data_IF_687091353825
#
_entry.id   IF_687091353825
#
_cell.length_a   1.000
_cell.length_b   1.000
_cell.length_c   1.000
_cell.angle_alpha   90.00
_cell.angle_beta   90.00
_cell.angle_gamma   90.00
#
_symmetry.space_group_name_H-M   'P 1'
#
loop_
_entity.id
_entity.type
_entity.pdbx_description
1 polymer ?
2 polymer ?
3 water ?
#
# COMPACT_ATOMS: atom_id res chain seq x y z
N UNK A 13 -0.14 -25.74 14.04
CA UNK A 13 -0.32 -25.04 15.30
C UNK A 13 -1.24 -23.83 15.18
N UNK A 14 -0.76 -22.81 14.52
CA UNK A 14 -1.58 -21.61 14.27
C UNK A 14 -2.79 -21.93 13.39
N UNK A 15 -2.66 -23.01 12.61
CA UNK A 15 -3.68 -23.42 11.64
C UNK A 15 -4.86 -24.11 12.33
N UNK A 16 -4.61 -24.64 13.51
CA UNK A 16 -5.67 -25.30 14.24
C UNK A 16 -6.32 -24.37 15.29
N UNK A 17 -6.12 -23.06 15.14
CA UNK A 17 -6.81 -22.11 16.02
C UNK A 17 -8.17 -21.71 15.42
N UNK A 18 -9.19 -21.65 16.27
CA UNK A 18 -10.49 -21.02 15.94
C UNK A 18 -10.45 -19.48 15.96
N UNK A 19 -11.49 -18.86 15.41
CA UNK A 19 -11.58 -17.39 15.34
C UNK A 19 -11.49 -16.70 16.71
N UNK A 20 -12.25 -17.17 17.71
CA UNK A 20 -12.17 -16.63 19.10
C UNK A 20 -10.75 -16.76 19.64
N UNK A 21 -10.13 -17.92 19.36
CA UNK A 21 -8.80 -18.23 19.89
C UNK A 21 -7.71 -17.41 19.22
N UNK A 22 -7.90 -17.16 17.95
CA UNK A 22 -7.00 -16.31 17.22
C UNK A 22 -7.08 -14.90 17.86
N UNK A 23 -8.30 -14.41 18.13
CA UNK A 23 -8.55 -13.09 18.75
C UNK A 23 -8.00 -13.01 20.18
N UNK A 24 -8.30 -14.01 21.01
CA UNK A 24 -7.67 -14.07 22.33
C UNK A 24 -6.13 -14.02 22.29
N UNK A 25 -5.48 -14.92 21.52
CA UNK A 25 -4.02 -14.87 21.38
C UNK A 25 -3.49 -13.47 20.91
N UNK A 26 -4.15 -12.85 19.94
CA UNK A 26 -3.71 -11.51 19.49
C UNK A 26 -3.94 -10.41 20.54
N UNK A 27 -5.14 -10.33 21.14
CA UNK A 27 -5.37 -9.35 22.23
C UNK A 27 -4.40 -9.53 23.38
N UNK A 28 -4.16 -10.79 23.77
CA UNK A 28 -3.20 -11.09 24.84
C UNK A 28 -1.74 -10.75 24.46
N UNK A 29 -1.42 -10.74 23.17
CA UNK A 29 -0.09 -10.42 22.67
C UNK A 29 0.26 -8.95 22.78
N UNK A 30 -0.74 -8.06 22.84
CA UNK A 30 -0.52 -6.59 22.68
C UNK A 30 0.57 -6.00 23.55
N UNK A 31 1.46 -5.16 22.97
CA UNK A 31 2.51 -4.57 23.79
C UNK A 31 1.99 -3.40 24.67
N UNK A 32 2.72 -3.01 25.72
CA UNK A 32 2.30 -1.86 26.59
C UNK A 32 2.32 -0.53 25.85
N UNK A 33 1.70 0.49 26.40
CA UNK A 33 1.88 1.84 25.82
C UNK A 33 3.05 2.48 26.61
N UNK A 34 4.00 3.11 25.94
CA UNK A 34 5.16 3.60 26.63
C UNK A 34 5.06 5.12 26.87
N UNK A 35 5.82 5.62 27.84
CA UNK A 35 5.86 7.06 28.05
C UNK A 35 7.14 7.60 27.41
N UNK A 36 7.10 8.85 26.95
CA UNK A 36 8.30 9.52 26.42
C UNK A 36 9.00 10.22 27.58
N UNK A 37 10.18 10.76 27.36
CA UNK A 37 10.76 11.59 28.46
C UNK A 37 10.38 13.06 28.36
N UNK A 38 9.21 13.32 27.77
CA UNK A 38 8.74 14.67 27.49
C UNK A 38 8.81 15.50 28.73
N UNK A 39 9.65 16.52 28.66
CA UNK A 39 9.76 17.54 29.71
C UNK A 39 9.06 18.81 29.18
N UNK A 40 7.84 19.10 29.69
CA UNK A 40 7.11 20.28 29.19
C UNK A 40 7.63 21.65 29.70
N UNK A 41 8.59 21.67 30.63
CA UNK A 41 9.39 22.88 30.86
C UNK A 41 10.28 23.12 29.64
N UNK A 42 11.10 22.11 29.33
CA UNK A 42 12.12 22.17 28.29
C UNK A 42 11.52 22.49 26.89
N UNK A 43 11.89 23.66 26.30
CA UNK A 43 11.39 24.03 24.95
C UNK A 43 11.71 23.01 23.83
N UNK A 45 12.78 22.47 20.51
CA UNK A 45 13.81 22.18 19.50
C UNK A 45 13.49 21.04 18.46
N UNK A 46 14.08 21.15 17.26
CA UNK A 46 14.00 20.07 16.23
C UNK A 46 14.78 18.81 16.67
N UNK A 47 16.00 19.04 17.19
CA UNK A 47 16.90 17.99 17.69
C UNK A 47 16.31 17.22 18.87
N UNK A 48 15.71 17.96 19.79
CA UNK A 48 15.11 17.38 20.99
C UNK A 48 13.75 16.69 20.70
N UNK A 49 12.86 17.36 19.98
CA UNK A 49 11.64 16.72 19.50
C UNK A 49 11.91 15.42 18.77
N UNK A 50 12.81 15.42 17.80
CA UNK A 50 13.16 14.16 17.09
C UNK A 50 13.83 13.19 18.06
N UNK A 51 14.68 13.71 18.94
CA UNK A 51 15.26 12.93 20.04
C UNK A 51 14.21 12.24 20.91
N UNK A 52 13.18 12.96 21.35
CA UNK A 52 12.07 12.33 22.05
C UNK A 52 11.37 11.32 21.20
N UNK A 53 11.23 11.53 19.89
CA UNK A 53 10.43 10.55 19.14
C UNK A 53 11.21 9.30 18.81
N UNK A 54 12.50 9.46 18.56
CA UNK A 54 13.38 8.36 18.20
C UNK A 54 13.70 7.52 19.42
N UNK A 55 13.86 8.15 20.57
CA UNK A 55 13.98 7.42 21.87
C UNK A 55 12.76 6.54 22.12
N UNK A 56 11.58 7.13 21.94
CA UNK A 56 10.33 6.36 22.09
C UNK A 56 10.28 5.19 21.10
N UNK A 57 10.64 5.43 19.82
CA UNK A 57 10.40 4.42 18.80
C UNK A 57 11.35 3.26 19.01
N UNK A 58 12.54 3.59 19.49
CA UNK A 58 13.56 2.65 19.81
C UNK A 58 13.12 1.70 20.96
N UNK A 59 12.48 2.24 22.00
CA UNK A 59 11.90 1.42 23.07
C UNK A 59 10.70 0.62 22.56
N UNK A 60 9.95 1.18 21.62
CA UNK A 60 8.83 0.44 21.07
C UNK A 60 9.29 -0.70 20.16
N UNK A 61 10.37 -0.50 19.40
CA UNK A 61 10.97 -1.59 18.60
C UNK A 61 11.27 -2.85 19.43
N UNK A 62 11.70 -2.71 20.67
CA UNK A 62 12.01 -3.88 21.50
C UNK A 62 10.74 -4.68 21.80
N UNK A 63 9.66 -3.98 22.18
CA UNK A 63 8.37 -4.62 22.49
C UNK A 63 7.74 -5.16 21.24
N UNK A 64 7.94 -4.48 20.11
CA UNK A 64 7.42 -5.05 18.87
C UNK A 64 8.05 -6.40 18.57
N UNK A 65 9.37 -6.53 18.75
CA UNK A 65 10.06 -7.78 18.45
C UNK A 65 9.44 -8.88 19.30
N UNK A 66 9.31 -8.64 20.62
CA UNK A 66 8.59 -9.60 21.47
C UNK A 66 7.09 -9.79 21.20
N UNK A 67 6.42 -8.79 20.67
CA UNK A 67 5.04 -8.99 20.19
C UNK A 67 4.90 -9.91 18.94
N UNK A 68 5.90 -9.85 18.06
CA UNK A 68 5.88 -10.51 16.74
C UNK A 68 5.98 -12.05 16.93
N UNK A 69 6.87 -12.43 17.86
CA UNK A 69 7.04 -13.76 18.44
C UNK A 69 5.73 -14.42 18.90
N UNK A 70 4.80 -13.62 19.41
CA UNK A 70 3.54 -14.15 19.89
C UNK A 70 2.37 -14.14 18.88
N UNK A 71 2.57 -13.59 17.67
CA UNK A 71 1.56 -13.61 16.59
C UNK A 71 1.47 -15.07 16.05
N UNK A 72 0.28 -15.70 16.13
CA UNK A 72 0.18 -17.10 15.67
C UNK A 72 0.88 -17.27 14.33
N UNK A 73 1.74 -18.28 14.25
CA UNK A 73 2.40 -18.64 13.00
C UNK A 73 3.82 -18.15 12.82
N UNK A 74 4.13 -17.01 13.44
CA UNK A 74 5.42 -16.32 13.25
C UNK A 74 6.68 -17.15 13.60
N UNK A 75 6.68 -17.81 14.76
CA UNK A 75 7.82 -18.60 15.20
C UNK A 75 8.07 -19.89 14.39
N UNK A 76 7.11 -20.24 13.52
CA UNK A 76 7.34 -21.32 12.58
C UNK A 76 8.23 -20.89 11.42
N UNK A 77 8.66 -19.64 11.39
CA UNK A 77 9.53 -19.19 10.31
C UNK A 77 11.00 -19.36 10.69
N UNK A 78 11.86 -19.49 9.70
CA UNK A 78 13.29 -19.42 9.94
C UNK A 78 13.66 -18.01 10.41
N UNK A 79 14.74 -17.93 11.18
CA UNK A 79 15.31 -16.69 11.67
C UNK A 79 15.40 -15.67 10.55
N UNK A 80 16.13 -16.01 9.49
CA UNK A 80 16.24 -15.16 8.33
C UNK A 80 14.93 -14.51 7.94
N UNK A 81 13.89 -15.32 7.76
CA UNK A 81 12.61 -14.79 7.28
C UNK A 81 11.96 -13.86 8.33
N UNK A 82 11.94 -14.29 9.61
CA UNK A 82 11.47 -13.44 10.70
C UNK A 82 12.12 -12.07 10.66
N UNK A 83 13.45 -12.03 10.52
CA UNK A 83 14.27 -10.82 10.37
C UNK A 83 13.79 -9.98 9.16
N UNK A 84 13.53 -10.68 8.06
CA UNK A 84 13.08 -10.01 6.88
C UNK A 84 11.73 -9.38 7.02
N UNK A 85 10.75 -10.12 7.52
CA UNK A 85 9.39 -9.60 7.62
C UNK A 85 9.36 -8.38 8.55
N UNK A 86 10.08 -8.46 9.67
CA UNK A 86 10.24 -7.31 10.55
C UNK A 86 11.01 -6.14 9.97
N UNK A 87 12.05 -6.40 9.17
CA UNK A 87 12.71 -5.30 8.47
C UNK A 87 11.77 -4.54 7.52
N UNK A 88 10.89 -5.24 6.82
CA UNK A 88 9.93 -4.56 5.93
C UNK A 88 8.84 -3.80 6.68
N UNK A 89 8.31 -4.43 7.74
CA UNK A 89 7.08 -3.99 8.41
C UNK A 89 7.25 -3.03 9.56
N UNK A 90 8.48 -2.84 10.08
CA UNK A 90 8.59 -2.18 11.42
C UNK A 90 7.94 -0.78 11.47
N UNK A 91 8.16 0.07 10.47
CA UNK A 91 7.55 1.43 10.56
C UNK A 91 6.05 1.42 10.35
N UNK A 92 5.55 0.47 9.55
CA UNK A 92 4.12 0.38 9.31
C UNK A 92 3.45 0.00 10.61
N UNK A 93 4.07 -0.91 11.36
CA UNK A 93 3.45 -1.39 12.59
C UNK A 93 3.51 -0.26 13.62
N UNK A 94 4.62 0.47 13.74
CA UNK A 94 4.68 1.59 14.68
C UNK A 94 3.61 2.61 14.24
N UNK A 95 3.43 2.84 12.95
CA UNK A 95 2.45 3.82 12.49
C UNK A 95 0.95 3.49 12.76
N UNK A 96 0.55 2.24 12.59
CA UNK A 96 -0.85 1.89 12.78
C UNK A 96 -1.11 1.89 14.26
N UNK A 97 -0.09 1.64 15.10
CA UNK A 97 -0.20 1.58 16.60
C UNK A 97 -0.45 3.02 17.04
N UNK A 98 0.36 3.92 16.49
CA UNK A 98 0.23 5.38 16.68
C UNK A 98 -1.17 5.92 16.29
N UNK A 99 -1.62 5.58 15.10
CA UNK A 99 -2.88 6.04 14.54
C UNK A 99 -4.07 5.55 15.36
N UNK A 100 -3.98 4.30 15.83
CA UNK A 100 -4.96 3.68 16.72
C UNK A 100 -5.08 4.31 18.08
N UNK A 101 -3.97 4.64 18.75
CA UNK A 101 -4.10 5.29 20.05
C UNK A 101 -4.59 6.69 19.88
N UNK A 102 -4.46 7.27 18.68
CA UNK A 102 -4.85 8.68 18.43
C UNK A 102 -6.32 8.85 18.00
N UNK A 103 -6.98 7.71 17.82
CA UNK A 103 -8.33 7.63 17.27
C UNK A 103 -9.24 8.60 17.98
N UNK A 104 -9.26 8.53 19.30
CA UNK A 104 -10.11 9.42 20.11
C UNK A 104 -9.55 10.84 20.38
N UNK A 105 -8.52 11.27 19.67
CA UNK A 105 -8.06 12.65 19.83
C UNK A 105 -8.10 13.40 18.52
N UNK A 106 -9.31 13.74 18.04
CA UNK A 106 -9.44 14.35 16.72
C UNK A 106 -8.44 15.50 16.60
N UNK A 107 -7.68 15.54 15.54
CA UNK A 107 -6.73 16.62 15.39
C UNK A 107 -5.39 16.43 16.12
N UNK A 108 -5.19 15.29 16.76
CA UNK A 108 -3.92 15.05 17.47
C UNK A 108 -3.33 13.67 17.28
N UNK A 109 -2.00 13.60 17.41
CA UNK A 109 -1.30 12.36 17.50
C UNK A 109 -0.80 12.14 18.93
N UNK A 110 -1.17 11.00 19.50
CA UNK A 110 -0.85 10.64 20.90
C UNK A 110 0.41 9.77 20.86
N UNK A 111 1.58 10.39 20.77
CA UNK A 111 2.84 9.63 20.72
C UNK A 111 3.01 8.80 21.97
N UNK A 112 2.58 9.35 23.10
CA UNK A 112 2.57 8.66 24.37
C UNK A 112 1.51 9.37 25.23
N UNK A 113 1.10 8.79 26.39
CA UNK A 113 0.07 9.45 27.18
C UNK A 113 0.47 10.87 27.65
N UNK A 114 1.77 11.14 27.74
CA UNK A 114 2.26 12.48 28.10
C UNK A 114 2.72 13.33 26.91
N UNK A 115 2.53 12.84 25.68
CA UNK A 115 3.00 13.55 24.49
C UNK A 115 1.89 13.53 23.42
N UNK A 116 1.02 14.53 23.48
CA UNK A 116 -0.05 14.69 22.53
C UNK A 116 0.26 15.90 21.66
N UNK A 117 0.58 15.68 20.37
CA UNK A 117 0.92 16.77 19.45
C UNK A 117 -0.14 17.01 18.39
N UNK A 118 -0.45 18.29 18.13
CA UNK A 118 -1.20 18.66 16.93
C UNK A 118 -0.26 19.06 15.80
N UNK A 119 -0.79 19.28 14.60
CA UNK A 119 0.07 19.48 13.42
C UNK A 119 1.00 20.71 13.45
N UNK A 120 0.62 21.77 14.15
CA UNK A 120 1.52 22.90 14.29
C UNK A 120 2.86 22.53 14.93
N UNK A 121 2.83 21.70 15.97
CA UNK A 121 4.04 21.19 16.60
C UNK A 121 4.90 20.27 15.71
N UNK A 122 4.30 19.69 14.67
CA UNK A 122 5.05 19.01 13.61
C UNK A 122 5.91 19.90 12.71
N UNK A 123 5.63 21.21 12.71
CA UNK A 123 6.42 22.16 11.89
C UNK A 123 7.83 22.28 12.45
N UNK A 124 7.96 22.07 13.74
CA UNK A 124 9.23 22.07 14.45
C UNK A 124 10.33 21.30 13.77
N UNK A 125 9.96 20.27 13.01
CA UNK A 125 10.91 19.44 12.28
C UNK A 125 10.94 19.75 10.78
N UNK A 127 10.56 18.79 7.59
CA UNK A 127 9.38 18.57 6.77
C UNK A 127 8.61 17.34 7.24
N UNK A 128 8.21 17.34 8.51
CA UNK A 128 7.52 16.20 9.08
C UNK A 128 6.01 16.39 9.06
N UNK A 129 5.58 17.64 8.89
CA UNK A 129 4.16 18.01 8.83
C UNK A 129 3.36 17.24 7.74
N UNK A 130 4.00 16.96 6.62
CA UNK A 130 3.37 16.12 5.60
C UNK A 130 3.11 14.68 6.15
N UNK A 131 4.08 14.07 6.85
CA UNK A 131 3.77 12.77 7.44
C UNK A 131 2.67 12.87 8.53
N UNK A 132 2.75 13.88 9.40
CA UNK A 132 1.70 14.16 10.39
C UNK A 132 0.32 14.15 9.80
N UNK A 133 0.09 14.96 8.76
CA UNK A 133 -1.25 15.06 8.16
C UNK A 133 -1.70 13.73 7.67
N UNK A 134 -0.82 12.99 7.05
CA UNK A 134 -1.19 11.65 6.57
C UNK A 134 -1.67 10.77 7.71
N UNK A 135 -0.97 10.86 8.82
CA UNK A 135 -1.30 10.06 9.96
C UNK A 135 -2.65 10.51 10.56
N UNK A 136 -2.83 11.82 10.68
CA UNK A 136 -4.12 12.40 11.09
C UNK A 136 -5.28 11.93 10.26
N UNK A 137 -5.18 12.04 8.93
CA UNK A 137 -6.24 11.56 8.07
C UNK A 137 -6.48 10.05 8.22
N UNK A 138 -5.47 9.25 8.60
CA UNK A 138 -5.73 7.77 8.79
C UNK A 138 -6.48 7.54 10.08
N UNK A 139 -6.08 8.29 11.11
CA UNK A 139 -6.79 8.28 12.36
C UNK A 139 -8.29 8.65 12.18
N UNK A 140 -8.56 9.73 11.42
CA UNK A 140 -9.92 10.10 11.03
C UNK A 140 -10.65 9.00 10.28
N UNK A 141 -9.96 8.38 9.33
CA UNK A 141 -10.56 7.28 8.62
C UNK A 141 -10.98 6.19 9.60
N UNK A 142 -10.10 5.84 10.55
CA UNK A 142 -10.41 4.81 11.53
C UNK A 142 -11.62 5.21 12.36
N UNK A 143 -11.67 6.48 12.75
CA UNK A 143 -12.74 7.03 13.57
C UNK A 143 -14.10 7.03 12.85
N UNK A 144 -14.12 7.38 11.55
CA UNK A 144 -15.38 7.31 10.77
C UNK A 144 -15.94 5.88 10.76
N UNK A 145 -15.09 4.92 10.39
CA UNK A 145 -15.44 3.49 10.30
C UNK A 145 -15.67 2.82 11.65
N UNK A 146 -15.46 3.59 12.71
CA UNK A 146 -15.41 3.08 14.09
C UNK A 146 -14.72 1.73 14.21
N UNK A 147 -13.45 1.73 13.82
CA UNK A 147 -12.60 0.56 13.94
C UNK A 147 -12.65 0.02 15.37
N UNK A 148 -12.75 -1.31 15.54
CA UNK A 148 -12.75 -2.00 16.84
C UNK A 148 -11.36 -2.56 17.22
N UNK A 149 -11.06 -2.58 18.54
CA UNK A 149 -9.83 -3.21 19.06
C UNK A 149 -9.47 -4.58 18.46
N UNK A 150 -10.45 -5.45 18.32
CA UNK A 150 -10.28 -6.79 17.72
C UNK A 150 -9.88 -6.75 16.24
N UNK A 151 -10.44 -5.84 15.47
CA UNK A 151 -10.11 -5.70 14.06
C UNK A 151 -8.73 -5.12 13.93
N UNK A 152 -8.40 -4.15 14.79
CA UNK A 152 -7.05 -3.55 14.80
C UNK A 152 -5.90 -4.55 15.01
N UNK A 153 -6.08 -5.48 15.91
CA UNK A 153 -5.05 -6.46 16.15
C UNK A 153 -4.87 -7.45 15.02
N UNK A 154 -5.97 -7.83 14.34
CA UNK A 154 -5.92 -8.52 13.04
C UNK A 154 -5.15 -7.74 11.98
N UNK A 155 -5.48 -6.45 11.76
CA UNK A 155 -4.77 -5.64 10.74
C UNK A 155 -3.28 -5.53 11.00
N UNK A 156 -2.93 -5.39 12.28
CA UNK A 156 -1.50 -5.24 12.62
C UNK A 156 -0.74 -6.57 12.33
N UNK A 157 -1.36 -7.68 12.62
CA UNK A 157 -0.76 -8.98 12.29
C UNK A 157 -0.66 -9.24 10.76
N UNK A 158 -1.71 -8.87 10.00
CA UNK A 158 -1.68 -8.86 8.53
C UNK A 158 -0.54 -8.02 8.00
N UNK A 159 -0.28 -6.90 8.61
CA UNK A 159 0.88 -6.11 8.19
C UNK A 159 2.25 -6.85 8.30
N UNK A 160 2.54 -7.36 9.51
CA UNK A 160 3.77 -8.08 9.81
C UNK A 160 3.95 -9.19 8.79
N UNK A 161 2.87 -9.97 8.61
CA UNK A 161 2.91 -11.12 7.71
C UNK A 161 2.95 -10.82 6.20
N UNK A 162 2.34 -9.72 5.78
CA UNK A 162 2.17 -9.39 4.38
C UNK A 162 3.23 -8.50 3.77
N UNK A 163 3.89 -7.66 4.57
CA UNK A 163 4.56 -6.54 3.99
C UNK A 163 5.79 -7.00 3.23
N UNK A 164 6.46 -8.00 3.80
CA UNK A 164 7.67 -8.50 3.20
C UNK A 164 7.50 -9.84 2.47
N UNK A 165 6.28 -10.36 2.37
CA UNK A 165 6.07 -11.71 1.83
C UNK A 165 6.49 -11.82 0.34
N UNK A 166 6.32 -10.74 -0.43
CA UNK A 166 6.56 -10.77 -1.90
C UNK A 166 7.96 -10.33 -2.28
N UNK A 167 8.83 -10.16 -1.30
CA UNK A 167 10.00 -9.32 -1.47
C UNK A 167 11.31 -10.09 -1.30
N UNK A 180 3.54 -18.82 1.90
CA UNK A 180 3.00 -20.13 1.57
C UNK A 180 2.37 -20.77 2.81
N UNK A 181 3.20 -21.03 3.81
CA UNK A 181 2.74 -21.13 5.17
C UNK A 181 2.20 -19.76 5.61
N UNK A 182 2.98 -18.72 5.35
CA UNK A 182 2.52 -17.33 5.60
C UNK A 182 1.13 -17.03 5.01
N UNK A 183 0.88 -17.53 3.80
CA UNK A 183 -0.40 -17.28 3.15
C UNK A 183 -1.52 -18.04 3.80
N UNK A 184 -1.23 -19.21 4.37
CA UNK A 184 -2.28 -19.95 5.02
C UNK A 184 -2.69 -19.18 6.28
N UNK A 185 -1.70 -18.58 6.94
CA UNK A 185 -1.95 -17.93 8.21
C UNK A 185 -2.71 -16.66 7.92
N UNK A 186 -2.33 -15.96 6.83
CA UNK A 186 -3.04 -14.74 6.42
C UNK A 186 -4.52 -15.05 6.12
N UNK A 187 -4.77 -16.11 5.34
CA UNK A 187 -6.12 -16.66 5.15
C UNK A 187 -6.90 -16.84 6.49
N UNK A 188 -6.30 -17.50 7.50
CA UNK A 188 -6.97 -17.62 8.84
C UNK A 188 -7.34 -16.27 9.49
N UNK A 189 -6.51 -15.25 9.28
CA UNK A 189 -6.74 -13.95 9.92
C UNK A 189 -7.90 -13.24 9.18
N UNK A 190 -7.98 -13.44 7.85
CA UNK A 190 -9.14 -13.01 7.10
C UNK A 190 -10.45 -13.67 7.60
N UNK A 191 -10.42 -15.00 7.78
CA UNK A 191 -11.56 -15.75 8.36
C UNK A 191 -11.95 -15.14 9.72
N UNK A 192 -10.97 -14.67 10.49
CA UNK A 192 -11.21 -14.13 11.81
C UNK A 192 -11.91 -12.76 11.73
N UNK A 193 -11.36 -11.86 10.88
CA UNK A 193 -11.99 -10.60 10.55
C UNK A 193 -13.45 -10.77 10.13
N UNK A 194 -13.73 -11.76 9.28
CA UNK A 194 -15.07 -11.91 8.77
C UNK A 194 -15.93 -12.38 9.97
N UNK A 195 -15.34 -13.18 10.84
CA UNK A 195 -16.05 -13.71 12.00
C UNK A 195 -16.32 -12.60 13.00
N UNK A 196 -15.38 -11.69 13.20
CA UNK A 196 -15.69 -10.51 14.02
C UNK A 196 -16.90 -9.73 13.48
N UNK A 197 -16.96 -9.60 12.16
CA UNK A 197 -18.00 -8.82 11.50
C UNK A 197 -19.38 -9.50 11.44
N UNK A 198 -19.43 -10.82 11.30
CA UNK A 198 -20.71 -11.54 11.40
C UNK A 198 -21.23 -11.35 12.82
N UNK A 199 -20.37 -11.64 13.81
CA UNK A 199 -20.72 -11.44 15.22
C UNK A 199 -21.21 -10.00 15.55
N UNK A 200 -20.74 -8.99 14.82
CA UNK A 200 -21.12 -7.57 15.09
C UNK A 200 -22.44 -7.15 14.39
N UNK A 201 -23.16 -8.16 13.89
CA UNK A 201 -24.46 -7.98 13.28
C UNK A 201 -24.51 -7.59 11.83
N UNK A 202 -23.35 -7.55 11.13
CA UNK A 202 -23.24 -7.12 9.71
C UNK A 202 -23.75 -8.15 8.66
N UNK A 203 -24.57 -7.74 7.69
CA UNK A 203 -25.00 -8.65 6.62
C UNK A 203 -23.80 -9.16 5.80
N UNK A 204 -23.99 -10.27 5.09
CA UNK A 204 -22.96 -10.81 4.19
C UNK A 204 -22.33 -9.76 3.23
N UNK A 205 -23.18 -8.98 2.58
CA UNK A 205 -22.72 -7.86 1.77
C UNK A 205 -21.89 -6.83 2.55
N UNK A 206 -22.25 -6.56 3.80
CA UNK A 206 -21.53 -5.55 4.59
C UNK A 206 -20.20 -6.03 5.18
N UNK A 207 -20.12 -7.32 5.51
CA UNK A 207 -18.88 -7.94 5.94
C UNK A 207 -17.82 -7.76 4.85
N UNK A 208 -18.21 -8.03 3.60
CA UNK A 208 -17.23 -7.92 2.54
C UNK A 208 -16.83 -6.54 2.18
N UNK A 209 -17.76 -5.61 2.29
CA UNK A 209 -17.37 -4.23 2.07
C UNK A 209 -16.47 -3.71 3.13
N UNK A 210 -16.75 -4.03 4.41
CA UNK A 210 -15.93 -3.55 5.52
C UNK A 210 -14.55 -4.13 5.39
N UNK A 211 -14.48 -5.44 5.10
CA UNK A 211 -13.25 -6.14 4.83
C UNK A 211 -12.36 -5.43 3.76
N UNK A 212 -12.94 -5.07 2.61
CA UNK A 212 -12.23 -4.27 1.60
C UNK A 212 -11.74 -2.94 2.17
N UNK A 213 -12.58 -2.21 2.88
CA UNK A 213 -12.20 -0.85 3.30
C UNK A 213 -11.08 -0.94 4.32
N UNK A 214 -11.16 -1.94 5.20
CA UNK A 214 -10.13 -2.09 6.17
C UNK A 214 -8.81 -2.41 5.44
N UNK A 215 -8.81 -3.32 4.47
CA UNK A 215 -7.55 -3.68 3.83
C UNK A 215 -7.09 -2.62 2.84
N UNK A 216 -8.00 -1.81 2.31
CA UNK A 216 -7.56 -0.70 1.48
C UNK A 216 -6.71 0.34 2.26
N UNK A 217 -6.98 0.52 3.57
CA UNK A 217 -6.22 1.47 4.39
C UNK A 217 -4.73 1.07 4.48
N UNK A 218 -4.45 -0.24 4.44
CA UNK A 218 -3.10 -0.75 4.54
C UNK A 218 -2.23 -0.29 3.38
N UNK A 219 -2.82 -0.10 2.20
CA UNK A 219 -2.12 0.56 1.13
C UNK A 219 -1.70 2.04 1.47
N UNK A 220 -2.55 2.76 2.15
CA UNK A 220 -2.17 4.06 2.65
C UNK A 220 -1.13 3.99 3.73
N UNK A 221 -1.19 3.00 4.58
CA UNK A 221 -0.17 2.81 5.62
C UNK A 221 1.20 2.50 5.01
N UNK A 222 1.22 1.65 3.96
CA UNK A 222 2.45 1.33 3.29
C UNK A 222 3.04 2.64 2.66
N UNK A 223 2.20 3.46 2.07
CA UNK A 223 2.60 4.78 1.48
C UNK A 223 3.20 5.67 2.55
N UNK A 224 2.58 5.75 3.74
CA UNK A 224 3.15 6.63 4.78
C UNK A 224 4.50 6.11 5.35
N UNK A 225 4.62 4.77 5.45
CA UNK A 225 5.87 4.18 5.82
C UNK A 225 7.02 4.42 4.78
N UNK A 226 6.77 4.25 3.47
CA UNK A 226 7.81 4.67 2.47
C UNK A 226 8.13 6.18 2.66
N UNK A 227 7.14 7.04 2.81
CA UNK A 227 7.49 8.47 2.99
C UNK A 227 8.27 8.69 4.28
N UNK A 228 7.86 8.02 5.36
CA UNK A 228 8.51 8.28 6.65
C UNK A 228 9.93 7.78 6.65
N UNK A 229 10.20 6.71 5.88
CA UNK A 229 11.53 6.14 5.75
C UNK A 229 12.44 7.15 5.09
N UNK A 230 12.05 7.65 3.93
CA UNK A 230 12.76 8.76 3.29
C UNK A 230 13.02 9.97 4.24
N UNK A 231 12.05 10.33 5.05
CA UNK A 231 12.21 11.41 5.98
C UNK A 231 13.14 11.09 7.10
N UNK A 232 13.23 9.85 7.47
CA UNK A 232 14.08 9.40 8.55
C UNK A 232 15.53 9.39 8.05
N UNK A 233 15.72 8.83 6.86
CA UNK A 233 17.03 8.68 6.30
C UNK A 233 17.75 10.02 6.24
N UNK A 234 17.04 11.03 5.73
CA UNK A 234 17.59 12.37 5.61
C UNK A 234 17.71 13.14 6.93
N UNK A 235 17.11 12.60 7.99
CA UNK A 235 17.31 13.16 9.34
C UNK A 235 18.64 12.66 9.90
N UNK A 236 18.96 11.41 9.60
CA UNK A 236 20.26 10.85 9.96
C UNK A 236 21.37 11.47 9.11
N UNK A 237 21.16 11.50 7.79
CA UNK A 237 22.12 12.07 6.85
C UNK A 237 22.18 13.60 6.88
N UNK A 238 21.91 14.17 8.03
CA UNK A 238 22.14 15.56 8.31
C UNK A 238 21.97 15.85 9.79
N UNK A 239 22.89 15.35 10.61
CA UNK A 239 22.73 15.27 12.08
C UNK A 239 22.19 16.52 12.80
N UNK A 243 20.92 8.97 15.56
CA UNK A 243 20.21 7.77 15.97
C UNK A 243 20.97 6.60 16.50
N UNK A 244 20.18 5.72 17.04
CA UNK A 244 20.41 4.76 18.10
C UNK A 244 21.00 3.53 17.45
N UNK A 245 20.92 2.42 18.13
CA UNK A 245 21.26 1.15 17.55
C UNK A 245 20.14 0.57 16.73
N UNK A 246 19.17 -0.07 17.38
CA UNK A 246 18.14 -0.81 16.67
C UNK A 246 17.46 0.01 15.59
N UNK A 247 17.13 1.23 15.91
CA UNK A 247 16.46 2.08 15.00
C UNK A 247 17.29 2.31 13.78
N UNK A 248 18.55 2.70 13.95
CA UNK A 248 19.47 2.91 12.81
C UNK A 248 19.59 1.64 11.94
N UNK A 249 19.70 0.50 12.60
CA UNK A 249 19.70 -0.81 11.96
C UNK A 249 18.45 -1.06 11.11
N UNK A 250 17.27 -0.85 11.69
CA UNK A 250 16.04 -1.08 10.97
C UNK A 250 15.96 -0.10 9.79
N UNK A 251 16.29 1.18 10.02
CA UNK A 251 16.41 2.18 8.94
C UNK A 251 17.36 1.72 7.80
N UNK A 252 18.56 1.26 8.16
CA UNK A 252 19.51 0.83 7.12
C UNK A 252 19.08 -0.37 6.29
N UNK A 253 18.32 -1.28 6.89
CA UNK A 253 17.70 -2.38 6.15
C UNK A 253 17.06 -1.92 4.82
N UNK A 254 16.35 -0.79 4.82
CA UNK A 254 15.69 -0.27 3.60
C UNK A 254 16.61 0.49 2.65
N UNK A 255 17.92 0.47 2.92
CA UNK A 255 18.96 1.09 2.08
C UNK A 255 18.85 2.63 2.04
N UNK B 13 -24.95 7.74 -10.49
CA UNK B 13 -25.07 7.13 -11.87
C UNK B 13 -24.44 5.73 -11.95
N UNK B 14 -23.13 5.70 -11.75
CA UNK B 14 -22.34 4.55 -11.30
C UNK B 14 -23.01 3.56 -10.33
N UNK B 15 -23.72 4.10 -9.34
CA UNK B 15 -24.32 3.30 -8.28
C UNK B 15 -25.60 2.54 -8.74
N UNK B 16 -26.23 3.01 -9.83
CA UNK B 16 -27.38 2.31 -10.40
C UNK B 16 -27.02 1.07 -11.25
N UNK B 17 -25.73 0.86 -11.49
CA UNK B 17 -25.25 -0.26 -12.34
C UNK B 17 -25.32 -1.62 -11.65
N UNK B 18 -25.64 -2.68 -12.39
CA UNK B 18 -25.53 -4.02 -11.77
C UNK B 18 -24.07 -4.49 -11.89
N UNK B 19 -23.70 -5.55 -11.17
CA UNK B 19 -22.34 -6.07 -11.20
C UNK B 19 -21.91 -6.46 -12.61
N UNK B 20 -22.83 -7.06 -13.37
CA UNK B 20 -22.55 -7.39 -14.78
C UNK B 20 -22.26 -6.19 -15.68
N UNK B 21 -22.97 -5.08 -15.46
CA UNK B 21 -22.78 -3.86 -16.26
C UNK B 21 -21.56 -3.08 -15.81
N UNK B 22 -21.13 -3.30 -14.57
CA UNK B 22 -19.93 -2.63 -14.08
C UNK B 22 -18.76 -3.21 -14.84
N UNK B 23 -18.70 -4.54 -14.89
CA UNK B 23 -17.68 -5.37 -15.60
C UNK B 23 -17.57 -4.99 -17.08
N UNK B 24 -18.71 -5.02 -17.79
CA UNK B 24 -18.74 -4.55 -19.15
C UNK B 24 -18.31 -3.09 -19.36
N UNK B 25 -18.73 -2.16 -18.50
CA UNK B 25 -18.24 -0.78 -18.64
C UNK B 25 -16.72 -0.75 -18.46
N UNK B 26 -16.20 -1.51 -17.50
CA UNK B 26 -14.71 -1.55 -17.29
C UNK B 26 -13.92 -2.23 -18.41
N UNK B 27 -14.35 -3.43 -18.84
CA UNK B 27 -13.72 -4.14 -19.99
C UNK B 27 -13.66 -3.28 -21.25
N UNK B 28 -14.74 -2.54 -21.49
CA UNK B 28 -14.84 -1.73 -22.70
C UNK B 28 -14.00 -0.45 -22.63
N UNK B 29 -13.77 0.02 -21.41
CA UNK B 29 -12.90 1.19 -21.15
C UNK B 29 -11.39 0.91 -21.30
N UNK B 30 -10.98 -0.37 -21.32
CA UNK B 30 -9.55 -0.79 -21.40
C UNK B 30 -8.73 -0.03 -22.46
N UNK B 31 -7.54 0.48 -22.13
CA UNK B 31 -6.68 1.05 -23.15
C UNK B 31 -6.10 0.00 -24.09
N UNK B 32 -5.68 0.37 -25.31
CA UNK B 32 -4.97 -0.60 -26.16
C UNK B 32 -3.53 -0.82 -25.74
N UNK B 33 -2.93 -1.91 -26.23
CA UNK B 33 -1.55 -2.29 -25.99
C UNK B 33 -0.72 -1.55 -27.01
N UNK B 34 0.29 -0.77 -26.56
CA UNK B 34 1.11 0.05 -27.44
C UNK B 34 2.42 -0.59 -27.78
N UNK B 35 3.00 -0.20 -28.90
CA UNK B 35 4.22 -0.74 -29.37
C UNK B 35 5.33 0.20 -28.98
N UNK B 36 6.48 -0.39 -28.66
CA UNK B 36 7.69 0.39 -28.55
C UNK B 36 8.18 0.84 -29.94
N UNK B 37 8.99 1.90 -29.98
CA UNK B 37 9.79 2.22 -31.18
C UNK B 37 10.64 1.02 -31.54
N UNK B 38 10.80 0.75 -32.83
CA UNK B 38 11.48 -0.46 -33.32
C UNK B 38 12.97 -0.17 -33.41
N UNK B 44 21.37 -2.41 -26.28
CA UNK B 44 20.77 -1.53 -25.28
C UNK B 44 21.83 -0.95 -24.33
N UNK B 45 22.01 0.36 -24.34
CA UNK B 45 22.72 1.00 -23.25
C UNK B 45 21.65 1.52 -22.28
N UNK B 46 22.11 2.09 -21.18
CA UNK B 46 21.27 2.72 -20.21
C UNK B 46 20.34 3.76 -20.80
N UNK B 47 20.88 4.69 -21.59
CA UNK B 47 20.06 5.81 -22.04
C UNK B 47 19.09 5.45 -23.19
N UNK B 48 19.48 4.47 -24.03
CA UNK B 48 18.62 4.01 -25.12
C UNK B 48 17.42 3.22 -24.55
N UNK B 49 17.68 2.36 -23.57
CA UNK B 49 16.62 1.69 -22.87
C UNK B 49 15.65 2.64 -22.14
N UNK B 50 16.19 3.54 -21.32
CA UNK B 50 15.41 4.57 -20.65
C UNK B 50 14.57 5.42 -21.61
N UNK B 51 15.17 5.80 -22.73
CA UNK B 51 14.48 6.48 -23.80
C UNK B 51 13.29 5.70 -24.35
N UNK B 52 13.47 4.41 -24.64
CA UNK B 52 12.34 3.60 -25.09
C UNK B 52 11.20 3.53 -24.07
N UNK B 53 11.56 3.33 -22.79
CA UNK B 53 10.55 3.17 -21.74
C UNK B 53 9.86 4.45 -21.42
N UNK B 54 10.58 5.57 -21.32
CA UNK B 54 9.90 6.82 -21.08
C UNK B 54 9.05 7.24 -22.28
N UNK B 55 9.50 7.09 -23.52
CA UNK B 55 8.62 7.38 -24.65
C UNK B 55 7.30 6.53 -24.56
N UNK B 56 7.44 5.24 -24.29
CA UNK B 56 6.33 4.34 -24.17
C UNK B 56 5.42 4.78 -23.02
N UNK B 57 6.01 5.10 -21.89
CA UNK B 57 5.24 5.45 -20.74
C UNK B 57 4.49 6.75 -20.97
N UNK B 58 5.11 7.72 -21.65
CA UNK B 58 4.45 8.99 -22.04
C UNK B 58 3.22 8.78 -22.94
N UNK B 59 3.31 7.85 -23.89
CA UNK B 59 2.15 7.54 -24.71
C UNK B 59 1.10 6.80 -23.96
N UNK B 60 1.45 5.83 -23.12
CA UNK B 60 0.46 5.06 -22.37
C UNK B 60 -0.30 6.00 -21.41
N UNK B 61 0.37 7.03 -20.88
CA UNK B 61 -0.30 8.05 -20.03
C UNK B 61 -1.46 8.78 -20.72
N UNK B 62 -1.29 9.18 -21.96
CA UNK B 62 -2.42 9.74 -22.68
C UNK B 62 -3.63 8.75 -22.68
N UNK B 63 -3.46 7.46 -22.99
CA UNK B 63 -4.63 6.53 -22.99
C UNK B 63 -5.16 6.27 -21.60
N UNK B 64 -4.29 6.30 -20.58
CA UNK B 64 -4.77 6.13 -19.20
C UNK B 64 -5.70 7.23 -18.77
N UNK B 65 -5.40 8.46 -19.15
CA UNK B 65 -6.32 9.54 -18.85
C UNK B 65 -7.67 9.29 -19.51
N UNK B 66 -7.66 8.78 -20.74
CA UNK B 66 -8.95 8.43 -21.37
C UNK B 66 -9.70 7.26 -20.79
N UNK B 67 -8.96 6.20 -20.39
CA UNK B 67 -9.56 5.10 -19.64
C UNK B 67 -10.19 5.60 -18.34
N UNK B 68 -9.48 6.49 -17.63
CA UNK B 68 -9.99 7.07 -16.35
C UNK B 68 -11.38 7.72 -16.49
N UNK B 69 -11.55 8.63 -17.45
CA UNK B 69 -12.83 9.23 -17.77
C UNK B 69 -14.01 8.25 -17.96
N UNK B 70 -13.69 7.04 -18.43
CA UNK B 70 -14.69 5.99 -18.68
C UNK B 70 -14.96 5.06 -17.49
N UNK B 71 -14.27 5.26 -16.36
CA UNK B 71 -14.40 4.42 -15.18
C UNK B 71 -15.66 4.94 -14.47
N UNK B 72 -16.65 4.06 -14.24
CA UNK B 72 -17.89 4.72 -13.78
C UNK B 72 -17.71 5.36 -12.41
N UNK B 73 -18.37 6.50 -12.21
CA UNK B 73 -18.20 7.33 -11.01
C UNK B 73 -17.12 8.41 -11.13
N UNK B 74 -16.10 8.16 -11.96
CA UNK B 74 -15.02 9.10 -12.15
C UNK B 74 -15.41 10.44 -12.76
N UNK B 75 -16.28 10.43 -13.77
CA UNK B 75 -16.76 11.65 -14.43
C UNK B 75 -17.61 12.50 -13.52
N UNK B 76 -18.19 11.86 -12.50
CA UNK B 76 -18.98 12.54 -11.48
C UNK B 76 -18.12 13.40 -10.53
N UNK B 77 -16.82 13.16 -10.46
CA UNK B 77 -15.96 13.92 -9.54
C UNK B 77 -15.69 15.29 -10.08
N UNK B 78 -15.25 16.21 -9.23
CA UNK B 78 -14.88 17.54 -9.71
C UNK B 78 -13.53 17.40 -10.48
N UNK B 79 -13.16 18.44 -11.22
CA UNK B 79 -11.93 18.37 -12.01
C UNK B 79 -10.68 18.25 -11.11
N UNK B 80 -10.58 19.07 -10.08
CA UNK B 80 -9.38 19.00 -9.27
C UNK B 80 -9.22 17.69 -8.50
N UNK B 81 -10.31 16.96 -8.31
CA UNK B 81 -10.36 15.68 -7.59
C UNK B 81 -9.91 14.60 -8.55
N UNK B 82 -10.45 14.61 -9.75
CA UNK B 82 -9.90 13.87 -10.86
C UNK B 82 -8.40 14.01 -10.99
N UNK B 83 -7.90 15.24 -10.98
CA UNK B 83 -6.47 15.51 -11.10
C UNK B 83 -5.71 14.90 -9.91
N UNK B 84 -6.22 15.13 -8.70
CA UNK B 84 -5.58 14.56 -7.55
C UNK B 84 -5.45 13.05 -7.66
N UNK B 85 -6.56 12.35 -7.96
CA UNK B 85 -6.50 10.88 -8.08
C UNK B 85 -5.49 10.42 -9.11
N UNK B 86 -5.49 11.05 -10.29
CA UNK B 86 -4.58 10.61 -11.33
C UNK B 86 -3.13 10.93 -10.96
N UNK B 87 -2.87 12.08 -10.36
CA UNK B 87 -1.48 12.31 -9.94
C UNK B 87 -0.93 11.38 -8.82
N UNK B 88 -1.82 10.90 -7.94
CA UNK B 88 -1.40 9.97 -6.89
C UNK B 88 -1.15 8.56 -7.46
N UNK B 89 -2.01 8.15 -8.40
CA UNK B 89 -2.16 6.81 -8.84
C UNK B 89 -1.45 6.41 -10.13
N UNK B 90 -0.89 7.34 -10.88
CA UNK B 90 -0.53 6.98 -12.31
C UNK B 90 0.51 5.90 -12.50
N UNK B 91 1.53 5.86 -11.62
CA UNK B 91 2.59 4.88 -11.77
C UNK B 91 2.12 3.53 -11.25
N UNK B 92 1.30 3.50 -10.20
CA UNK B 92 0.70 2.24 -9.79
C UNK B 92 -0.13 1.67 -10.89
N UNK B 93 -0.89 2.53 -11.56
CA UNK B 93 -1.72 2.03 -12.71
C UNK B 93 -0.91 1.51 -13.92
N UNK B 94 0.16 2.21 -14.32
CA UNK B 94 1.09 1.68 -15.38
C UNK B 94 1.71 0.37 -15.00
N UNK B 95 2.08 0.26 -13.70
CA UNK B 95 2.66 -0.97 -13.15
C UNK B 95 1.74 -2.15 -13.10
N UNK B 96 0.48 -1.93 -12.68
CA UNK B 96 -0.37 -3.08 -12.67
C UNK B 96 -0.74 -3.51 -14.09
N UNK B 97 -0.93 -2.61 -15.06
CA UNK B 97 -1.11 -3.02 -16.47
C UNK B 97 0.12 -3.82 -16.98
N UNK B 98 1.33 -3.33 -16.69
CA UNK B 98 2.58 -4.02 -17.07
C UNK B 98 2.59 -5.45 -16.51
N UNK B 99 2.32 -5.53 -15.22
CA UNK B 99 2.21 -6.78 -14.54
C UNK B 99 1.20 -7.74 -15.17
N UNK B 100 0.02 -7.21 -15.53
CA UNK B 100 -1.01 -8.06 -16.14
C UNK B 100 -0.62 -8.63 -17.49
N UNK B 101 -0.06 -7.79 -18.38
CA UNK B 101 0.44 -8.26 -19.69
C UNK B 101 1.62 -9.25 -19.58
N UNK B 102 2.35 -9.21 -18.49
CA UNK B 102 3.53 -10.07 -18.36
C UNK B 102 3.18 -11.45 -17.78
N UNK B 103 1.94 -11.61 -17.36
CA UNK B 103 1.53 -12.80 -16.66
C UNK B 103 1.89 -14.09 -17.40
N UNK B 104 1.69 -14.10 -18.70
CA UNK B 104 1.90 -15.32 -19.46
C UNK B 104 3.31 -15.43 -20.03
N UNK B 105 4.19 -14.50 -19.66
CA UNK B 105 5.59 -14.65 -19.98
C UNK B 105 6.40 -14.73 -18.72
N UNK B 106 6.28 -15.83 -17.97
CA UNK B 106 7.02 -15.91 -16.71
C UNK B 106 8.52 -15.74 -16.96
N UNK B 107 9.19 -15.01 -16.08
CA UNK B 107 10.59 -14.76 -16.27
C UNK B 107 10.80 -13.37 -16.84
N UNK B 108 9.83 -12.89 -17.60
CA UNK B 108 10.04 -11.71 -18.44
C UNK B 108 9.00 -10.60 -18.15
N UNK B 109 9.34 -9.34 -18.46
CA UNK B 109 8.40 -8.21 -18.45
C UNK B 109 8.03 -7.76 -19.88
N UNK B 110 6.75 -7.86 -20.23
CA UNK B 110 6.29 -7.44 -21.55
C UNK B 110 5.89 -5.93 -21.60
N UNK B 111 6.86 -5.06 -21.84
CA UNK B 111 6.62 -3.58 -21.90
C UNK B 111 5.76 -3.21 -23.07
N UNK B 112 5.97 -3.91 -24.19
CA UNK B 112 5.19 -3.77 -25.43
C UNK B 112 5.34 -5.11 -26.07
N UNK B 113 4.45 -5.45 -27.04
CA UNK B 113 4.71 -6.74 -27.67
C UNK B 113 6.06 -6.85 -28.41
N UNK B 114 6.66 -5.75 -28.86
CA UNK B 114 7.95 -5.87 -29.45
C UNK B 114 9.09 -5.53 -28.48
N UNK B 115 8.79 -5.58 -27.18
CA UNK B 115 9.73 -5.22 -26.12
C UNK B 115 9.47 -6.06 -24.85
N UNK B 116 9.95 -7.29 -24.90
CA UNK B 116 9.81 -8.26 -23.88
C UNK B 116 11.22 -8.32 -23.27
N UNK B 117 11.39 -7.95 -22.00
CA UNK B 117 12.73 -7.94 -21.41
C UNK B 117 12.86 -8.99 -20.31
N UNK B 118 14.06 -9.57 -20.18
CA UNK B 118 14.35 -10.40 -19.02
C UNK B 118 15.09 -9.63 -17.93
N UNK B 119 15.03 -10.19 -16.71
CA UNK B 119 15.77 -9.78 -15.54
C UNK B 119 17.17 -9.19 -15.79
N UNK B 120 17.99 -9.92 -16.55
CA UNK B 120 19.36 -9.52 -16.91
C UNK B 120 19.48 -8.21 -17.68
N UNK B 121 18.46 -7.87 -18.47
CA UNK B 121 18.50 -6.65 -19.26
C UNK B 121 18.18 -5.44 -18.36
N UNK B 122 17.34 -5.65 -17.35
CA UNK B 122 17.18 -4.67 -16.27
C UNK B 122 18.47 -4.08 -15.66
N UNK B 123 19.63 -4.73 -15.87
CA UNK B 123 20.93 -4.27 -15.31
C UNK B 123 21.61 -3.20 -16.15
N UNK B 124 21.10 -3.01 -17.34
CA UNK B 124 21.64 -1.99 -18.19
C UNK B 124 21.26 -0.62 -17.66
N UNK B 125 20.41 -0.60 -16.65
CA UNK B 125 20.10 0.65 -15.93
C UNK B 125 20.33 0.50 -14.41
N UNK B 126 21.08 1.41 -13.81
CA UNK B 126 21.33 1.24 -12.37
C UNK B 126 20.11 1.57 -11.51
N UNK B 127 19.92 0.78 -10.46
CA UNK B 127 18.79 0.92 -9.56
C UNK B 127 17.52 0.29 -10.11
N UNK B 128 17.58 -0.19 -11.36
CA UNK B 128 16.42 -0.77 -12.02
C UNK B 128 16.23 -2.23 -11.70
N UNK B 129 17.32 -2.93 -11.40
CA UNK B 129 17.22 -4.35 -11.16
C UNK B 129 16.31 -4.72 -9.99
N UNK B 130 16.32 -3.94 -8.92
CA UNK B 130 15.43 -4.17 -7.77
C UNK B 130 13.95 -3.98 -8.11
N UNK B 131 13.64 -2.95 -8.88
CA UNK B 131 12.28 -2.68 -9.35
C UNK B 131 11.80 -3.79 -10.31
N UNK B 132 12.66 -4.20 -11.21
CA UNK B 132 12.37 -5.33 -12.09
C UNK B 132 11.98 -6.56 -11.27
N UNK B 133 12.76 -6.88 -10.25
CA UNK B 133 12.48 -8.09 -9.51
C UNK B 133 11.14 -8.11 -8.82
N UNK B 134 10.78 -6.96 -8.24
CA UNK B 134 9.50 -6.81 -7.57
C UNK B 134 8.34 -6.91 -8.54
N UNK B 135 8.48 -6.38 -9.73
CA UNK B 135 7.45 -6.46 -10.78
C UNK B 135 7.23 -7.93 -11.22
N UNK B 136 8.32 -8.67 -11.30
CA UNK B 136 8.36 -10.08 -11.68
C UNK B 136 7.67 -10.94 -10.60
N UNK B 137 7.85 -10.56 -9.33
CA UNK B 137 7.24 -11.27 -8.22
C UNK B 137 5.73 -10.99 -8.23
N UNK B 138 5.31 -9.75 -8.51
CA UNK B 138 3.89 -9.51 -8.60
C UNK B 138 3.26 -10.33 -9.71
N UNK B 139 3.88 -10.34 -10.88
CA UNK B 139 3.26 -11.02 -12.04
C UNK B 139 3.20 -12.55 -11.72
N UNK B 140 4.30 -13.03 -11.17
CA UNK B 140 4.35 -14.38 -10.70
C UNK B 140 3.21 -14.68 -9.72
N UNK B 141 2.95 -13.77 -8.76
CA UNK B 141 1.82 -13.90 -7.84
C UNK B 141 0.43 -13.89 -8.51
N UNK B 142 0.20 -12.96 -9.46
CA UNK B 142 -1.04 -12.96 -10.23
C UNK B 142 -1.22 -14.29 -10.98
N UNK B 143 -0.12 -14.80 -11.52
CA UNK B 143 -0.10 -16.04 -12.34
C UNK B 143 -0.55 -17.21 -11.49
N UNK B 144 0.02 -17.35 -10.31
CA UNK B 144 -0.35 -18.37 -9.38
C UNK B 144 -1.68 -18.19 -8.64
N UNK B 145 -2.35 -17.04 -8.78
CA UNK B 145 -3.70 -16.89 -8.25
C UNK B 145 -4.74 -17.10 -9.37
N UNK B 146 -4.27 -17.38 -10.57
CA UNK B 146 -5.16 -17.47 -11.74
C UNK B 146 -6.01 -16.22 -11.96
N UNK B 147 -5.45 -15.05 -11.71
CA UNK B 147 -6.14 -13.77 -11.94
C UNK B 147 -6.78 -13.67 -13.35
N UNK B 148 -8.05 -13.32 -13.39
CA UNK B 148 -8.81 -13.20 -14.62
C UNK B 148 -8.94 -11.74 -15.01
N UNK B 149 -9.17 -11.50 -16.31
CA UNK B 149 -9.23 -10.13 -16.83
C UNK B 149 -10.24 -9.23 -16.15
N UNK B 150 -11.43 -9.80 -15.88
CA UNK B 150 -12.49 -9.20 -15.04
C UNK B 150 -12.11 -8.75 -13.61
N UNK B 151 -11.37 -9.56 -12.88
CA UNK B 151 -10.78 -9.12 -11.61
C UNK B 151 -9.73 -7.99 -11.81
N UNK B 152 -8.85 -8.17 -12.81
CA UNK B 152 -7.85 -7.18 -13.14
C UNK B 152 -8.44 -5.77 -13.36
N UNK B 153 -9.44 -5.66 -14.23
CA UNK B 153 -10.09 -4.35 -14.44
C UNK B 153 -10.70 -3.80 -13.14
N UNK B 154 -11.23 -4.68 -12.29
CA UNK B 154 -11.72 -4.21 -11.00
C UNK B 154 -10.56 -3.67 -10.12
N UNK B 155 -9.42 -4.37 -10.05
CA UNK B 155 -8.28 -3.87 -9.28
C UNK B 155 -7.79 -2.58 -9.81
N UNK B 156 -7.71 -2.45 -11.12
CA UNK B 156 -7.15 -1.19 -11.67
C UNK B 156 -7.96 0.02 -11.28
N UNK B 157 -9.29 -0.06 -11.39
CA UNK B 157 -10.23 0.93 -10.89
C UNK B 157 -10.11 1.26 -9.40
N UNK B 158 -10.03 0.19 -8.57
CA UNK B 158 -9.77 0.37 -7.15
C UNK B 158 -8.53 1.22 -6.90
N UNK B 159 -7.42 0.94 -7.60
CA UNK B 159 -6.19 1.75 -7.38
C UNK B 159 -6.39 3.23 -7.73
N UNK B 160 -7.11 3.53 -8.84
CA UNK B 160 -7.38 4.92 -9.19
C UNK B 160 -8.24 5.71 -8.10
N UNK B 161 -9.33 5.06 -7.62
CA UNK B 161 -10.22 5.68 -6.65
C UNK B 161 -9.61 5.72 -5.24
N UNK B 162 -8.87 4.67 -4.91
CA UNK B 162 -8.35 4.48 -3.59
C UNK B 162 -7.01 5.15 -3.28
N UNK B 163 -6.08 5.20 -4.22
CA UNK B 163 -4.73 5.65 -3.81
C UNK B 163 -4.63 7.07 -3.23
N UNK B 164 -5.38 8.03 -3.79
CA UNK B 164 -5.31 9.34 -3.24
C UNK B 164 -6.49 9.78 -2.38
N UNK B 165 -7.44 8.90 -2.12
CA UNK B 165 -8.66 9.33 -1.40
C UNK B 165 -8.42 9.90 0.04
N UNK B 166 -7.25 9.63 0.64
CA UNK B 166 -6.90 10.05 2.02
C UNK B 166 -5.95 11.24 2.10
N UNK B 167 -5.85 12.05 1.04
CA UNK B 167 -4.93 13.22 0.99
C UNK B 167 -5.50 14.47 0.32
N UNK B 179 -15.88 12.27 -1.62
CA UNK B 179 -15.23 11.36 -0.68
C UNK B 179 -16.19 10.24 -0.34
N UNK B 180 -17.37 10.59 0.17
CA UNK B 180 -18.40 9.58 0.45
C UNK B 180 -18.79 8.88 -0.84
N UNK B 181 -18.86 9.67 -1.90
CA UNK B 181 -19.06 9.17 -3.25
C UNK B 181 -17.98 8.19 -3.72
N UNK B 182 -16.71 8.59 -3.57
CA UNK B 182 -15.58 7.73 -3.85
C UNK B 182 -15.72 6.41 -3.08
N UNK B 183 -16.00 6.49 -1.77
CA UNK B 183 -16.22 5.30 -0.94
C UNK B 183 -17.39 4.46 -1.34
N UNK B 184 -18.51 5.11 -1.70
CA UNK B 184 -19.64 4.42 -2.31
C UNK B 184 -19.28 3.69 -3.60
N UNK B 185 -18.41 4.26 -4.44
CA UNK B 185 -18.07 3.60 -5.69
C UNK B 185 -17.13 2.39 -5.49
N UNK B 186 -16.15 2.53 -4.58
CA UNK B 186 -15.32 1.42 -4.10
C UNK B 186 -16.08 0.25 -3.49
N UNK B 187 -17.07 0.58 -2.67
CA UNK B 187 -18.06 -0.39 -2.18
C UNK B 187 -18.74 -1.08 -3.40
N UNK B 188 -19.13 -0.31 -4.42
CA UNK B 188 -19.71 -0.92 -5.63
C UNK B 188 -18.76 -1.91 -6.33
N UNK B 189 -17.46 -1.57 -6.38
CA UNK B 189 -16.50 -2.41 -7.07
C UNK B 189 -16.18 -3.66 -6.26
N UNK B 190 -16.15 -3.56 -4.95
CA UNK B 190 -15.99 -4.74 -4.11
C UNK B 190 -17.09 -5.76 -4.36
N UNK B 191 -18.34 -5.30 -4.35
CA UNK B 191 -19.48 -6.13 -4.65
C UNK B 191 -19.29 -6.81 -6.05
N UNK B 192 -18.78 -6.04 -7.00
CA UNK B 192 -18.51 -6.56 -8.34
C UNK B 192 -17.50 -7.70 -8.28
N UNK B 193 -16.44 -7.53 -7.49
CA UNK B 193 -15.39 -8.57 -7.32
C UNK B 193 -15.95 -9.86 -6.71
N UNK B 194 -16.70 -9.70 -5.61
CA UNK B 194 -17.36 -10.85 -4.98
C UNK B 194 -18.34 -11.51 -5.98
N UNK B 195 -19.10 -10.69 -6.70
CA UNK B 195 -19.98 -11.22 -7.73
C UNK B 195 -19.22 -12.01 -8.80
N UNK B 196 -18.06 -11.53 -9.22
CA UNK B 196 -17.22 -12.32 -10.12
C UNK B 196 -16.78 -13.65 -9.51
N UNK B 197 -16.44 -13.67 -8.22
CA UNK B 197 -15.94 -14.88 -7.51
C UNK B 197 -17.06 -15.91 -7.26
N UNK B 198 -18.28 -15.42 -7.05
CA UNK B 198 -19.43 -16.31 -6.89
C UNK B 198 -19.84 -16.91 -8.26
N UNK B 199 -19.77 -16.13 -9.34
CA UNK B 199 -20.03 -16.65 -10.68
C UNK B 199 -19.07 -17.79 -11.02
N UNK B 200 -17.83 -17.69 -10.57
CA UNK B 200 -16.80 -18.71 -10.81
C UNK B 200 -16.86 -19.91 -9.83
N UNK B 201 -17.88 -20.00 -8.98
CA UNK B 201 -18.15 -21.24 -8.21
C UNK B 201 -17.52 -21.30 -6.83
N UNK B 202 -16.49 -20.49 -6.61
CA UNK B 202 -15.80 -20.42 -5.33
C UNK B 202 -16.79 -20.38 -4.13
N UNK B 203 -16.43 -20.97 -2.99
CA UNK B 203 -17.31 -20.88 -1.83
C UNK B 203 -17.23 -19.51 -1.20
N UNK B 204 -18.12 -19.27 -0.26
CA UNK B 204 -18.12 -18.06 0.58
C UNK B 204 -16.82 -17.83 1.33
N UNK B 205 -16.19 -18.91 1.82
CA UNK B 205 -14.93 -18.77 2.54
C UNK B 205 -13.80 -18.42 1.58
N UNK B 206 -13.86 -19.01 0.38
CA UNK B 206 -12.88 -18.79 -0.67
C UNK B 206 -13.00 -17.38 -1.26
N UNK B 207 -14.22 -16.84 -1.24
CA UNK B 207 -14.57 -15.54 -1.80
C UNK B 207 -13.94 -14.43 -1.00
N UNK B 208 -14.14 -14.46 0.32
CA UNK B 208 -13.48 -13.49 1.19
C UNK B 208 -12.00 -13.68 1.33
N UNK B 209 -11.56 -14.93 1.37
CA UNK B 209 -10.15 -15.19 1.33
C UNK B 209 -9.54 -14.61 0.06
N UNK B 210 -10.17 -14.85 -1.09
CA UNK B 210 -9.63 -14.35 -2.39
C UNK B 210 -9.64 -12.83 -2.44
N UNK B 211 -10.74 -12.23 -2.01
CA UNK B 211 -10.85 -10.75 -1.94
C UNK B 211 -9.69 -10.14 -1.14
N UNK B 212 -9.36 -10.77 -0.02
CA UNK B 212 -8.29 -10.31 0.85
C UNK B 212 -6.98 -10.36 0.11
N UNK B 213 -6.64 -11.55 -0.43
CA UNK B 213 -5.39 -11.74 -1.19
C UNK B 213 -5.21 -10.69 -2.29
N UNK B 214 -6.29 -10.37 -3.02
CA UNK B 214 -6.21 -9.41 -4.11
C UNK B 214 -5.94 -8.01 -3.61
N UNK B 215 -6.56 -7.63 -2.50
CA UNK B 215 -6.35 -6.23 -2.04
C UNK B 215 -4.98 -6.02 -1.38
N UNK B 216 -4.48 -7.04 -0.70
CA UNK B 216 -3.15 -7.00 -0.07
C UNK B 216 -2.04 -6.82 -1.03
N UNK B 217 -2.26 -7.30 -2.27
CA UNK B 217 -1.31 -7.09 -3.35
C UNK B 217 -1.26 -5.61 -3.72
N UNK B 218 -2.36 -4.87 -3.53
CA UNK B 218 -2.32 -3.43 -3.80
C UNK B 218 -1.31 -2.74 -2.89
N UNK B 219 -1.03 -3.33 -1.73
CA UNK B 219 -0.10 -2.66 -0.87
C UNK B 219 1.36 -2.80 -1.37
N UNK B 220 1.71 -3.99 -1.88
CA UNK B 220 2.99 -4.16 -2.65
C UNK B 220 3.10 -3.24 -3.87
N UNK B 221 2.02 -3.13 -4.62
CA UNK B 221 1.98 -2.24 -5.78
C UNK B 221 2.20 -0.77 -5.40
N UNK B 222 1.60 -0.32 -4.28
CA UNK B 222 1.93 0.99 -3.74
C UNK B 222 3.42 1.07 -3.38
N UNK B 223 3.99 0.02 -2.82
CA UNK B 223 5.40 0.04 -2.43
C UNK B 223 6.27 0.18 -3.69
N UNK B 224 6.09 -0.67 -4.69
CA UNK B 224 6.77 -0.54 -6.00
C UNK B 224 6.63 0.83 -6.61
N UNK B 225 5.46 1.41 -6.51
CA UNK B 225 5.31 2.68 -7.17
C UNK B 225 6.18 3.74 -6.50
N UNK B 226 6.33 3.64 -5.17
CA UNK B 226 7.25 4.50 -4.40
C UNK B 226 8.73 4.33 -4.66
N UNK B 227 9.24 3.10 -4.77
CA UNK B 227 10.62 2.87 -5.24
C UNK B 227 10.72 3.42 -6.65
N UNK B 228 9.69 3.17 -7.49
CA UNK B 228 9.73 3.67 -8.88
C UNK B 228 9.73 5.19 -9.01
N UNK B 229 8.97 5.88 -8.17
CA UNK B 229 8.94 7.33 -8.22
C UNK B 229 10.34 7.83 -7.86
N UNK B 230 10.95 7.37 -6.76
CA UNK B 230 12.31 7.87 -6.40
C UNK B 230 13.30 7.68 -7.54
N UNK B 231 13.21 6.53 -8.21
CA UNK B 231 14.13 6.10 -9.26
C UNK B 231 14.05 7.03 -10.44
N UNK B 232 12.85 7.46 -10.74
CA UNK B 232 12.54 8.34 -11.85
C UNK B 232 13.05 9.78 -11.63
N UNK B 233 12.85 10.29 -10.42
CA UNK B 233 13.30 11.59 -10.01
C UNK B 233 14.82 11.65 -10.02
N UNK B 234 15.51 10.58 -9.63
CA UNK B 234 17.00 10.66 -9.71
C UNK B 234 17.49 10.50 -11.16
N UNK B 235 16.70 9.84 -12.01
CA UNK B 235 16.97 9.76 -13.44
C UNK B 235 16.87 11.16 -14.03
N UNK B 236 15.88 11.91 -13.55
CA UNK B 236 15.68 13.28 -13.95
C UNK B 236 16.84 14.17 -13.49
N UNK B 237 17.44 13.83 -12.37
CA UNK B 237 18.54 14.57 -11.83
C UNK B 237 19.85 14.33 -12.59
N UNK B 238 19.97 13.16 -13.22
CA UNK B 238 21.11 12.93 -14.09
C UNK B 238 20.71 13.60 -15.38
N UNK B 239 20.99 12.96 -16.50
CA UNK B 239 20.32 13.38 -17.76
C UNK B 239 20.23 12.38 -18.90
N UNK B 241 18.58 10.43 -19.54
CA UNK B 241 17.29 10.52 -20.21
C UNK B 241 16.59 11.85 -19.95
N UNK B 242 16.19 12.58 -21.00
CA UNK B 242 15.34 13.77 -20.80
C UNK B 242 13.86 13.41 -20.45
N UNK B 243 13.28 14.21 -19.55
CA UNK B 243 11.89 14.04 -19.13
C UNK B 243 11.11 15.32 -19.47
N UNK B 244 10.14 15.24 -20.38
CA UNK B 244 9.34 16.41 -20.73
C UNK B 244 7.87 16.02 -20.72
N UNK B 245 7.02 17.00 -21.03
CA UNK B 245 5.58 16.77 -21.26
C UNK B 245 4.77 16.11 -20.13
N UNK B 246 3.74 15.34 -20.51
CA UNK B 246 2.90 14.61 -19.56
C UNK B 246 3.66 13.91 -18.43
N UNK B 247 4.60 13.08 -18.82
CA UNK B 247 5.37 12.27 -17.88
C UNK B 247 6.10 13.11 -16.86
N UNK B 248 6.71 14.22 -17.27
CA UNK B 248 7.43 15.07 -16.34
C UNK B 248 6.47 15.67 -15.35
N UNK B 249 5.38 16.24 -15.85
CA UNK B 249 4.31 16.83 -15.02
C UNK B 249 3.77 15.89 -13.97
N UNK B 250 3.56 14.62 -14.33
CA UNK B 250 2.98 13.63 -13.43
C UNK B 250 3.99 13.32 -12.37
N UNK B 251 5.25 13.22 -12.76
CA UNK B 251 6.29 12.95 -11.77
C UNK B 251 6.39 14.15 -10.78
N UNK B 252 6.60 15.36 -11.29
CA UNK B 252 6.59 16.56 -10.42
C UNK B 252 5.40 16.68 -9.45
N UNK B 253 4.24 16.15 -9.85
CA UNK B 253 3.06 16.19 -9.00
C UNK B 253 3.29 15.47 -7.65
N UNK B 254 4.10 14.42 -7.63
CA UNK B 254 4.61 13.77 -6.41
C UNK B 254 5.86 14.46 -5.90
N UNK B 255 5.77 15.77 -5.70
CA UNK B 255 6.85 16.60 -5.17
C UNK B 255 8.11 15.84 -4.79
N UNK C 4 21.77 -6.93 15.39
CA UNK C 4 20.98 -6.63 16.66
C UNK C 4 19.56 -7.21 16.70
N UNK C 5 18.82 -7.00 15.62
CA UNK C 5 17.49 -7.58 15.47
C UNK C 5 17.58 -9.11 15.52
N UNK C 6 18.55 -9.60 14.74
CA UNK C 6 18.91 -11.01 14.73
C UNK C 6 19.06 -11.53 16.14
N UNK C 7 19.91 -10.83 16.90
CA UNK C 7 20.21 -11.11 18.30
C UNK C 7 18.96 -11.22 19.21
N UNK C 8 18.14 -10.16 19.20
CA UNK C 8 16.98 -9.99 20.07
C UNK C 8 15.90 -11.00 19.81
N UNK C 9 15.84 -11.41 18.55
CA UNK C 9 14.92 -12.41 18.08
C UNK C 9 15.37 -13.83 18.50
N UNK D 3 -1.43 20.92 -15.80
CA UNK D 3 -1.86 21.71 -17.03
C UNK D 3 -2.17 20.85 -18.26
N UNK D 4 -1.16 20.14 -18.79
CA UNK D 4 -1.38 19.15 -19.88
C UNK D 4 -2.49 18.24 -19.41
N UNK D 5 -2.35 17.76 -18.18
CA UNK D 5 -3.31 16.84 -17.58
C UNK D 5 -4.72 17.43 -17.56
N UNK D 6 -4.82 18.71 -17.17
CA UNK D 6 -6.05 19.48 -17.27
C UNK D 6 -6.68 19.41 -18.63
N UNK D 7 -5.87 19.65 -19.66
CA UNK D 7 -6.39 19.71 -21.02
C UNK D 7 -6.92 18.35 -21.50
N UNK D 8 -6.26 17.24 -21.11
CA UNK D 8 -6.72 15.89 -21.58
C UNK D 8 -7.99 15.45 -20.88
N UNK D 9 -8.12 15.87 -19.61
CA UNK D 9 -9.35 15.59 -18.86
C UNK D 9 -10.49 16.50 -19.33
N UNK D 10 -10.11 17.66 -19.90
CA UNK D 10 -10.96 18.63 -20.67
C UNK D 10 -11.43 19.85 -19.86
#
# INVERSE_FOLDING_TARGET
QSNAMKRSKKNSLALSLTADQMVSALLDAEPPILYSEYDPTRPFSEASMMGLLTNLADRELVHMINWAKRVPGFVDLTLHDQVHLLECAWLEILMIGLVWRSMEHPGKLLFAPNLLLDRNQGKCVEGMVEIFDMLLATSSRFRMMNLQGEEFVCLKSIILLNSGVYTFLSSTLKSLEEKDHIHRVLDKITDTLIHLMAKAGLTLQQQHQRLAQLLLILSHIRHMSNKGMEHLYSMKCKNVVPLYGLLLEMLDAHRLHAPTS
QSNAMKRSKKNSLALSLTADQMVSALLDAEPPILYSEYDPTRPFSEASMMGLLTNLADRELVHMINWAKRVPGFVDLTLHDQVHLLECAWLEILMIGLVWRSMEHPGKLLFAPNLLLDRNQGKCVEGMVEIFDMLLATSSRFRMMNLQGEEFVCLKSIILLNSGVYTFLSSTLKSLEEKDHIHRVLDKITDTLIHLMAKAGLTLQQQHQRLAQLLLILSHIRHMSNKGMEHLYSMKCKNVVPLYGLLLEMLDAHRLHAPTS
KHKILHRLLQDSS
KHKILHRLLQDSS
#
